data_IF_012782518768
#
_entry.id   IF_012782518768
#
_cell.length_a   1.000
_cell.length_b   1.000
_cell.length_c   1.000
_cell.angle_alpha   90.00
_cell.angle_beta   90.00
_cell.angle_gamma   90.00
#
_symmetry.space_group_name_H-M   'P 1'
#
loop_
_entity.id
_entity.type
_entity.pdbx_description
1 polymer ?
#
# COMPACT_ATOMS: atom_id res chain seq x y z
N UNK A 1 57.85 57.64 22.46
CA UNK A 1 59.24 57.30 22.70
C UNK A 1 58.76 55.69 21.61
N UNK A 2 59.41 56.64 20.47
CA UNK A 2 59.16 55.40 19.28
C UNK A 2 60.37 54.65 19.19
N UNK A 3 60.27 53.43 19.52
CA UNK A 3 61.14 52.01 18.43
C UNK A 3 60.91 51.13 17.37
N UNK A 4 61.61 51.61 16.29
CA UNK A 4 61.86 51.11 15.05
C UNK A 4 62.37 49.92 15.51
N UNK A 5 62.70 48.73 14.82
CA UNK A 5 63.03 47.73 14.61
C UNK A 5 62.62 47.31 13.12
N UNK A 6 63.73 47.30 12.03
CA UNK A 6 63.56 46.63 11.19
C UNK A 6 64.41 45.05 10.66
N UNK A 7 64.07 44.72 10.24
CA UNK A 7 63.81 42.87 10.45
C UNK A 7 64.56 42.58 8.85
N UNK A 8 65.55 41.98 8.91
CA UNK A 8 66.14 41.90 7.27
C UNK A 8 65.43 40.60 6.90
N UNK A 9 65.14 40.40 5.72
CA UNK A 9 64.23 39.06 5.39
C UNK A 9 65.50 38.62 4.37
N UNK A 10 65.86 37.51 4.71
CA UNK A 10 66.73 36.73 3.51
C UNK A 10 65.91 35.91 2.96
N UNK A 11 65.78 36.43 1.44
CA UNK A 11 65.08 34.76 0.33
C UNK A 11 65.77 33.59 0.19
N UNK A 12 65.77 32.52 0.92
CA UNK A 12 66.51 31.19 0.73
C UNK A 12 65.58 30.90 -0.81
N UNK A 13 65.75 31.18 -1.75
CA UNK A 13 65.24 30.06 -2.92
C UNK A 13 65.34 28.54 -2.61
N UNK A 14 64.29 27.68 -2.45
CA UNK A 14 63.96 26.02 -3.07
C UNK A 14 63.31 25.99 -4.14
N UNK A 15 64.14 24.80 -5.01
CA UNK A 15 63.70 24.53 -6.18
C UNK A 15 62.31 23.51 -6.00
N UNK A 16 61.32 23.80 -6.84
CA UNK A 16 60.37 22.88 -6.81
C UNK A 16 60.47 21.57 -7.83
N UNK A 17 60.46 20.42 -6.94
CA UNK A 17 60.60 19.22 -7.70
C UNK A 17 59.21 19.08 -7.99
N UNK A 18 58.83 18.98 -9.55
CA UNK A 18 57.63 18.78 -10.10
C UNK A 18 57.42 17.37 -10.06
N UNK A 19 56.78 16.53 -8.78
CA UNK A 19 56.62 15.18 -8.98
C UNK A 19 54.98 14.93 -9.96
N UNK A 20 55.23 14.67 -11.40
CA UNK A 20 54.01 13.87 -12.07
C UNK A 20 53.54 12.40 -11.04
N UNK A 21 52.39 13.09 -10.89
CA UNK A 21 51.89 12.08 -9.99
C UNK A 21 50.88 11.47 -11.16
N UNK A 22 51.28 10.39 -12.17
CA UNK A 22 50.48 9.98 -13.22
C UNK A 22 49.25 9.22 -12.37
N UNK A 23 48.23 9.90 -12.77
CA UNK A 23 47.03 9.10 -11.75
C UNK A 23 46.45 7.87 -13.37
N UNK A 24 46.67 7.02 -12.93
CA UNK A 24 46.03 6.03 -14.08
C UNK A 24 44.54 6.23 -13.60
N UNK A 25 43.63 6.31 -14.65
CA UNK A 25 41.91 6.60 -14.68
C UNK A 25 41.61 4.95 -14.60
N UNK A 26 41.43 4.50 -13.55
CA UNK A 26 40.89 3.10 -13.66
C UNK A 26 39.57 3.27 -14.81
N UNK A 27 39.39 2.44 -15.73
CA UNK A 27 37.80 2.02 -16.03
C UNK A 27 36.92 2.23 -15.25
N UNK A 28 36.12 3.34 -15.52
CA UNK A 28 34.63 3.75 -14.71
C UNK A 28 34.04 1.54 -15.80
N UNK A 29 34.20 0.71 -14.73
CA UNK A 29 32.67 -0.10 -15.15
C UNK A 29 31.27 0.75 -14.81
N UNK A 30 30.97 1.04 -16.25
CA UNK A 30 29.32 1.49 -16.23
C UNK A 30 28.72 0.15 -16.29
N UNK A 31 28.60 0.00 -15.05
CA UNK A 31 27.40 -1.16 -14.50
C UNK A 31 26.41 -1.05 -15.39
N UNK A 32 26.62 -2.04 -16.47
CA UNK A 32 25.14 -2.28 -16.74
C UNK A 32 23.95 -2.37 -16.05
N UNK A 33 22.97 -1.13 -16.17
CA UNK A 33 21.84 -0.88 -15.56
C UNK A 33 20.71 -2.16 -15.82
N UNK A 34 20.61 -2.73 -15.03
CA UNK A 34 20.41 -4.42 -15.61
C UNK A 34 18.57 -3.65 -15.78
N UNK A 35 18.13 -3.55 -17.06
CA UNK A 35 16.73 -3.36 -17.73
C UNK A 35 16.13 -4.54 -16.88
N UNK A 36 15.81 -4.29 -15.81
CA UNK A 36 15.07 -5.32 -15.11
C UNK A 36 13.56 -4.92 -15.04
N UNK A 37 12.65 -5.52 -16.05
CA UNK A 37 11.00 -4.95 -15.87
C UNK A 37 11.00 -4.69 -14.66
N UNK A 38 9.94 -3.86 -14.60
CA UNK A 38 9.93 -3.08 -12.88
C UNK A 38 8.64 -3.86 -13.06
N UNK A 39 9.01 -5.15 -11.77
CA UNK A 39 7.67 -5.98 -11.17
C UNK A 39 6.35 -5.06 -10.90
N UNK A 40 5.45 -5.72 -10.93
CA UNK A 40 4.47 -5.36 -10.35
C UNK A 40 3.39 -5.80 -9.31
N UNK A 41 3.46 -4.92 -8.32
CA UNK A 41 2.75 -5.16 -7.41
C UNK A 41 1.31 -5.09 -6.95
N UNK A 42 0.47 -6.61 -6.77
CA UNK A 42 -1.02 -5.66 -6.73
C UNK A 42 -1.94 -6.14 -5.27
N UNK A 43 -1.93 -4.85 -4.72
CA UNK A 43 -2.73 -5.34 -3.97
C UNK A 43 -4.00 -4.93 -3.64
N UNK A 44 -4.65 -6.29 -3.11
CA UNK A 44 -6.24 -6.46 -3.29
C UNK A 44 -6.31 -6.26 -1.32
N UNK A 45 -7.07 -4.97 -1.21
CA UNK A 45 -7.35 -5.41 0.41
C UNK A 45 -9.42 -4.79 0.65
N UNK A 46 -9.61 -5.09 1.59
CA UNK A 46 -10.83 -4.58 1.59
C UNK A 46 -10.83 -3.12 2.40
N UNK A 47 -10.24 -2.79 3.16
CA UNK A 47 -10.08 -1.38 3.51
C UNK A 47 -9.22 -0.52 3.44
N UNK A 48 -8.77 0.51 3.48
CA UNK A 48 -7.89 1.61 3.15
C UNK A 48 -6.78 1.71 4.11
N UNK A 49 -7.27 1.21 5.56
CA UNK A 49 -5.80 1.04 6.50
C UNK A 49 -5.21 -0.56 6.83
N UNK A 50 -5.98 -0.95 5.63
CA UNK A 50 -5.40 -2.79 5.75
C UNK A 50 -4.06 -2.83 5.46
N UNK A 51 -3.81 -2.27 4.48
CA UNK A 51 -1.87 -2.64 3.84
C UNK A 51 -1.17 -2.12 4.78
N UNK A 52 -1.22 -0.71 5.12
CA UNK A 52 -0.61 -0.11 6.24
C UNK A 52 0.03 -1.16 7.17
N UNK A 53 -1.37 -1.97 8.27
CA UNK A 53 -0.97 -2.22 9.45
C UNK A 53 -0.64 -3.98 9.18
N UNK A 54 -0.75 -4.57 8.02
CA UNK A 54 -0.57 -5.95 7.91
C UNK A 54 0.71 -6.28 6.78
N UNK A 55 0.97 -5.29 6.13
CA UNK A 55 1.95 -6.02 4.80
C UNK A 55 2.86 -4.47 4.68
N UNK A 56 2.91 -3.36 5.32
CA UNK A 56 3.13 -1.89 4.87
C UNK A 56 4.56 -1.84 4.88
N UNK A 57 5.35 -2.92 5.58
CA UNK A 57 6.97 -3.11 5.44
C UNK A 57 7.43 -3.64 3.91
N UNK A 58 6.76 -4.55 3.66
CA UNK A 58 6.89 -4.93 2.66
C UNK A 58 6.63 -4.19 1.27
N UNK A 59 5.53 -3.31 1.28
CA UNK A 59 5.46 -2.80 0.52
C UNK A 59 6.05 -1.52 -0.15
N UNK A 60 6.16 -0.83 1.24
CA UNK A 60 7.20 0.21 0.80
C UNK A 60 8.77 -0.10 0.67
N UNK A 61 9.08 -1.11 0.67
CA UNK A 61 10.52 -1.68 0.52
C UNK A 61 10.37 -1.97 -1.08
N UNK A 62 9.54 -2.40 -1.66
CA UNK A 62 9.10 -2.82 -2.82
C UNK A 62 8.93 -1.75 -3.94
N UNK A 63 8.07 -0.48 -3.64
CA UNK A 63 7.99 0.54 -4.16
C UNK A 63 9.14 1.28 -4.25
N UNK A 64 10.22 1.17 -2.89
CA UNK A 64 11.09 2.27 -3.24
C UNK A 64 12.23 1.72 -3.80
N UNK A 65 12.05 0.08 -4.31
CA UNK A 65 12.69 -0.40 -5.03
C UNK A 65 12.28 -0.53 -6.67
N UNK A 66 11.54 0.67 -6.90
CA UNK A 66 11.10 0.68 -8.37
C UNK A 66 10.07 0.02 -8.89
N UNK A 67 9.54 -0.90 -8.38
CA UNK A 67 8.03 -1.83 -8.49
C UNK A 67 7.31 -0.61 -9.22
N UNK A 68 6.41 -1.04 -10.04
CA UNK A 68 4.83 -0.29 -10.37
C UNK A 68 3.66 -1.25 -8.73
N UNK A 69 3.29 -0.49 -8.35
CA UNK A 69 1.90 -0.62 -7.32
C UNK A 69 0.55 -0.72 -7.93
N UNK A 70 -0.37 -1.15 -7.84
CA UNK A 70 -1.95 -1.33 -8.13
C UNK A 70 -2.31 -1.31 -6.81
N UNK A 71 -3.45 -0.33 -6.05
CA UNK A 71 -3.86 -0.93 -4.89
C UNK A 71 -5.29 -1.00 -5.35
N UNK A 72 -6.28 -2.21 -4.90
CA UNK A 72 -7.47 -2.06 -5.12
C UNK A 72 -8.04 -2.50 -3.57
N UNK A 73 -9.22 -1.12 -3.37
CA UNK A 73 -9.69 -1.33 -2.18
C UNK A 73 -11.12 -1.47 -2.56
N UNK A 74 -11.47 -2.61 -2.18
CA UNK A 74 -12.96 -3.27 -2.24
C UNK A 74 -14.24 -2.61 -1.60
N UNK A 75 -13.69 -2.43 -0.40
CA UNK A 75 -15.08 -1.61 0.53
C UNK A 75 -15.01 0.06 0.53
N UNK A 76 -15.53 0.82 0.77
CA UNK A 76 -15.34 2.23 1.33
C UNK A 76 -14.90 1.85 2.63
N UNK A 77 -14.78 0.99 3.69
CA UNK A 77 -14.85 1.41 4.63
C UNK A 77 -15.17 1.78 5.43
N UNK A 78 -16.43 2.16 5.36
CA UNK A 78 -17.57 3.48 5.63
C UNK A 78 -17.90 3.19 7.15
N UNK A 79 -17.54 1.80 7.62
CA UNK A 79 -18.31 1.47 8.95
C UNK A 79 -19.77 1.52 9.48
N UNK A 80 -20.79 2.17 8.73
CA UNK A 80 -21.64 3.03 8.84
C UNK A 80 -21.94 3.78 8.86
N UNK A 81 -20.62 4.89 8.25
CA UNK A 81 -20.75 6.40 8.05
C UNK A 81 -21.27 6.75 7.12
N UNK A 82 -20.81 8.29 6.94
CA UNK A 82 -21.50 8.75 5.78
C UNK A 82 -20.06 8.82 4.79
N UNK A 83 -20.58 9.85 3.73
CA UNK A 83 -19.60 10.57 2.58
C UNK A 83 -18.70 10.58 2.69
N UNK A 84 -18.47 11.80 4.17
CA UNK A 84 -17.48 12.17 4.44
C UNK A 84 -16.33 11.59 5.40
N UNK A 85 -16.69 10.46 6.15
CA UNK A 85 -15.55 9.64 6.60
C UNK A 85 -14.75 8.58 5.53
N UNK A 86 -15.72 8.29 4.92
CA UNK A 86 -14.73 7.40 4.01
C UNK A 86 -14.43 7.79 2.83
N UNK A 87 -14.60 9.11 2.50
CA UNK A 87 -14.07 10.19 1.49
C UNK A 87 -12.54 10.31 2.38
N UNK A 88 -12.74 10.94 3.49
CA UNK A 88 -11.21 11.01 4.30
C UNK A 88 -10.55 9.75 4.14
N UNK A 89 -11.13 8.48 4.03
CA UNK A 89 -10.13 7.18 4.14
C UNK A 89 -9.82 6.86 2.78
N UNK A 90 -10.34 7.55 2.11
CA UNK A 90 -9.37 7.43 0.45
C UNK A 90 -8.57 8.58 0.77
N UNK A 91 -8.69 9.44 0.73
CA UNK A 91 -7.66 10.78 1.13
C UNK A 91 -6.66 10.12 2.09
N UNK A 92 -6.66 9.67 3.08
CA UNK A 92 -5.45 9.04 3.79
C UNK A 92 -4.80 8.22 3.63
N UNK A 93 -5.46 6.67 2.73
CA UNK A 93 -4.70 5.90 1.88
C UNK A 93 -4.09 6.33 0.92
N UNK A 94 -4.18 7.47 0.11
CA UNK A 94 -3.40 8.01 -0.85
C UNK A 94 -2.12 8.84 -0.03
N UNK A 95 -2.21 9.07 0.98
CA UNK A 95 -1.14 9.91 1.79
C UNK A 95 0.04 8.85 2.07
N UNK A 96 -0.76 7.62 3.10
CA UNK A 96 -0.08 6.48 3.42
C UNK A 96 0.55 6.00 1.91
N UNK A 97 0.02 6.02 0.50
CA UNK A 97 0.83 5.37 -0.63
C UNK A 97 1.73 6.56 -1.15
N UNK A 98 2.08 7.74 -0.91
CA UNK A 98 2.65 9.27 -0.68
C UNK A 98 4.05 8.78 -0.16
N UNK A 99 3.77 8.19 1.34
CA UNK A 99 5.06 8.04 2.30
C UNK A 99 5.59 6.77 1.87
N UNK A 100 4.85 5.52 1.15
CA UNK A 100 5.60 4.57 0.68
C UNK A 100 6.33 4.15 -0.30
N UNK A 101 5.81 5.45 -0.97
CA UNK A 101 6.76 5.50 -2.49
C UNK A 101 7.61 6.43 -2.76
N UNK A 102 7.54 7.12 -1.31
CA UNK A 102 8.51 8.41 -1.39
C UNK A 102 8.45 9.45 -2.70
N UNK A 103 7.57 9.73 -2.59
CA UNK A 103 6.79 10.38 -3.52
C UNK A 103 6.77 11.91 -2.76
N UNK A 104 7.31 13.07 -3.08
CA UNK A 104 6.96 14.70 -2.21
C UNK A 104 5.51 14.80 -1.96
N UNK A 105 5.08 15.77 -1.28
CA UNK A 105 4.18 16.51 -1.17
C UNK A 105 3.96 17.49 -1.95
N UNK A 106 4.81 17.70 -2.80
CA UNK A 106 4.31 18.98 -4.08
C UNK A 106 3.60 18.12 -5.49
N UNK A 107 4.26 16.92 -5.30
CA UNK A 107 3.98 16.64 -6.46
C UNK A 107 2.38 15.84 -6.29
N UNK A 108 1.81 16.10 -7.83
CA UNK A 108 0.39 15.94 -7.53
C UNK A 108 -0.30 14.40 -7.37
N UNK A 109 -1.34 14.51 -6.80
CA UNK A 109 -2.60 13.42 -7.13
C UNK A 109 -3.25 13.67 -8.02
N UNK A 110 -3.39 12.89 -9.17
CA UNK A 110 -4.34 12.65 -10.15
C UNK A 110 -5.54 11.90 -9.75
N UNK A 111 -6.68 12.25 -10.03
CA UNK A 111 -8.01 11.24 -9.82
C UNK A 111 -9.03 11.59 -11.17
N UNK A 112 -9.45 10.55 -11.01
CA UNK A 112 -10.49 10.35 -12.10
C UNK A 112 -11.64 9.28 -12.35
N UNK A 113 -12.48 9.23 -13.20
CA UNK A 113 -13.46 8.12 -13.07
C UNK A 113 -12.74 7.47 -14.31
N UNK A 114 -12.71 6.11 -14.21
CA UNK A 114 -12.11 5.20 -15.66
C UNK A 114 -13.00 4.07 -15.67
N UNK A 115 -13.41 3.89 -16.90
CA UNK A 115 -14.72 2.60 -16.96
C UNK A 115 -13.14 1.41 -17.25
N UNK A 116 -13.85 0.40 -16.29
CA UNK A 116 -12.95 -0.96 -16.02
C UNK A 116 -14.32 -2.25 -15.86
N UNK A 117 -13.52 -2.65 -17.20
CA UNK A 117 -14.86 -3.76 -17.36
C UNK A 117 -16.23 -2.90 -17.74
N UNK A 118 -17.24 -2.86 -17.06
CA UNK A 118 -18.58 -1.85 -17.87
C UNK A 118 -18.60 -1.45 -16.25
N UNK A 119 -17.81 -0.82 -15.44
CA UNK A 119 -18.18 -0.45 -14.28
C UNK A 119 -17.41 1.09 -14.46
N UNK A 120 -17.65 2.24 -13.65
CA UNK A 120 -17.17 3.25 -13.57
C UNK A 120 -16.49 3.32 -11.98
N UNK A 121 -15.34 3.41 -11.83
CA UNK A 121 -14.60 2.78 -10.80
C UNK A 121 -13.15 4.41 -10.96
N UNK A 122 -13.27 4.91 -9.49
CA UNK A 122 -12.30 6.20 -8.84
C UNK A 122 -11.03 5.50 -9.01
N UNK A 123 -10.20 6.33 -10.02
CA UNK A 123 -8.72 5.91 -10.07
C UNK A 123 -8.07 6.90 -9.50
N UNK A 124 -6.82 6.71 -8.90
CA UNK A 124 -6.00 7.71 -8.03
C UNK A 124 -4.31 7.46 -8.78
N UNK A 125 -3.69 8.47 -9.37
CA UNK A 125 -2.26 8.04 -9.32
C UNK A 125 -1.50 8.90 -8.70
N UNK A 126 -0.53 8.20 -7.83
CA UNK A 126 0.38 8.84 -6.87
C UNK A 126 1.98 8.05 -7.38
N UNK A 127 2.87 8.73 -7.84
CA UNK A 127 3.77 8.70 -8.64
C UNK A 127 3.82 7.24 -9.73
N UNK A 128 4.78 5.90 -8.96
CA UNK A 128 4.61 4.89 -9.67
C UNK A 128 3.17 4.06 -8.71
N UNK A 129 2.43 4.44 -8.75
CA UNK A 129 1.30 3.87 -8.30
C UNK A 129 -0.03 4.37 -8.47
N UNK A 130 -0.72 3.18 -8.52
CA UNK A 130 -2.44 3.60 -9.23
C UNK A 130 -3.80 2.86 -7.94
N UNK A 131 -4.11 3.84 -8.05
CA UNK A 131 -5.15 2.86 -6.19
C UNK A 131 -6.63 3.34 -7.32
N UNK A 132 -7.67 2.14 -7.11
CA UNK A 132 -8.72 1.90 -7.55
C UNK A 132 -9.79 1.96 -5.84
N UNK A 133 -10.81 2.54 -6.19
CA UNK A 133 -11.71 2.24 -4.91
C UNK A 133 -12.99 1.76 -5.48
N UNK A 134 -13.28 0.76 -5.46
CA UNK A 134 -14.72 0.08 -5.96
C UNK A 134 -15.77 0.80 -4.95
N UNK A 135 -15.64 0.94 -4.11
CA UNK A 135 -16.50 1.93 -2.67
C UNK A 135 -17.71 0.72 -2.69
N UNK A 136 -17.21 -0.53 -2.27
CA UNK A 136 -18.49 -1.57 -2.00
C UNK A 136 -18.83 -1.07 -0.28
N UNK A 137 -20.04 -1.56 -0.20
CA UNK A 137 -20.31 -1.05 1.49
C UNK A 137 -19.77 -2.08 2.53
N UNK A 138 -19.24 -1.26 3.52
CA UNK A 138 -18.84 -2.30 4.44
C UNK A 138 -19.50 -3.14 4.55
N UNK A 139 -19.11 -4.70 4.98
CA UNK A 139 -19.59 -5.42 5.46
C UNK A 139 -19.96 -6.03 6.98
N UNK A 140 -19.52 -4.58 8.00
CA UNK A 140 -18.92 -5.18 9.36
C UNK A 140 -18.55 -6.29 9.72
N UNK A 141 -17.77 -6.23 10.94
CA UNK A 141 -16.56 -7.11 10.76
C UNK A 141 -17.38 -8.78 11.16
N UNK A 142 -18.97 -9.24 11.15
CA UNK A 142 -19.34 -9.82 10.90
C UNK A 142 -20.13 -10.84 9.46
N UNK A 143 -19.71 -9.66 8.53
CA UNK A 143 -20.09 -10.04 7.28
C UNK A 143 -21.42 -9.56 7.33
N UNK A 144 -22.20 -9.36 7.79
CA UNK A 144 -23.97 -8.83 7.91
C UNK A 144 -24.16 -7.46 6.70
N UNK A 145 -23.29 -6.86 7.35
CA UNK A 145 -23.34 -5.52 6.76
C UNK A 145 -24.62 -4.47 7.13
N UNK A 146 -24.62 -3.13 7.13
CA UNK A 146 -25.11 -2.03 8.26
C UNK A 146 -26.49 -2.26 7.15
N UNK A 147 -27.34 -1.16 8.07
CA UNK A 147 -28.84 -0.91 7.27
C UNK A 147 -29.26 0.07 7.01
N UNK A 148 -28.29 1.06 6.67
CA UNK A 148 -27.85 1.62 5.41
C UNK A 148 -28.53 1.69 4.51
N UNK A 149 -27.54 0.22 4.16
CA UNK A 149 -27.40 0.01 2.83
C UNK A 149 -27.71 -1.80 2.89
N UNK A 150 -28.95 -1.45 3.28
CA UNK A 150 -30.27 -2.62 3.44
C UNK A 150 -29.38 -4.13 3.63
N UNK A 151 -28.53 -3.81 4.42
CA UNK A 151 -27.30 -5.14 5.06
C UNK A 151 -26.55 -6.14 3.62
N UNK A 152 -26.43 -5.16 2.51
CA UNK A 152 -25.87 -5.84 1.64
C UNK A 152 -23.95 -5.89 1.99
N UNK A 153 -23.86 -6.69 1.30
CA UNK A 153 -21.95 -7.16 1.74
C UNK A 153 -21.41 -8.33 0.82
N UNK A 154 -19.85 -7.92 0.59
CA UNK A 154 -19.38 -8.98 -0.04
C UNK A 154 -19.27 -10.47 0.25
N UNK A 155 -19.88 -11.03 1.33
CA UNK A 155 -20.06 -12.27 1.61
C UNK A 155 -21.40 -12.68 1.69
N UNK A 156 -22.65 -11.70 1.64
CA UNK A 156 -24.15 -11.95 1.20
C UNK A 156 -23.64 -12.40 -0.66
N UNK A 157 -23.09 -11.49 -1.57
CA UNK A 157 -22.53 -11.42 -2.57
C UNK A 157 -22.10 -12.97 -2.89
N UNK A 158 -21.04 -13.45 -2.61
CA UNK A 158 -20.25 -14.57 -2.53
C UNK A 158 -21.11 -15.76 -2.46
N UNK A 159 -22.33 -15.51 -1.46
CA UNK A 159 -22.79 -16.90 -0.76
C UNK A 159 -24.12 -16.87 -1.55
N UNK A 160 -24.28 -15.58 -2.60
CA UNK A 160 -25.59 -15.89 -3.71
C UNK A 160 -26.95 -15.34 -2.70
N UNK A 161 -26.68 -14.75 -1.57
CA UNK A 161 -27.67 -14.27 -0.81
C UNK A 161 -28.08 -12.93 -1.24
N UNK A 162 -27.27 -11.86 -1.74
CA UNK A 162 -27.11 -10.82 -2.94
C UNK A 162 -26.86 -11.12 -4.18
N UNK A 163 -27.83 -11.03 -5.27
CA UNK A 163 -27.84 -10.87 -6.66
C UNK A 163 -26.84 -9.91 -7.20
N UNK A 164 -26.63 -8.73 -6.71
CA UNK A 164 -25.92 -7.81 -6.57
C UNK A 164 -25.44 -7.03 -5.78
N UNK A 165 -24.19 -6.35 -5.54
CA UNK A 165 -23.94 -5.67 -4.37
C UNK A 165 -23.41 -4.25 -5.61
N UNK A 166 -23.79 -2.99 -5.02
CA UNK A 166 -23.41 -1.52 -5.52
C UNK A 166 -22.88 -1.02 -4.94
N UNK A 167 -22.28 -0.13 -5.51
CA UNK A 167 -20.70 1.13 -4.66
C UNK A 167 -21.78 1.71 -4.50
N UNK A 168 -21.77 2.34 -2.82
CA UNK A 168 -22.17 3.33 -2.21
C UNK A 168 -22.39 4.82 -2.26
N UNK A 169 -21.75 4.82 -3.25
CA UNK A 169 -21.63 6.30 -4.03
C UNK A 169 -22.62 6.40 -5.55
N UNK A 170 -23.24 4.89 -5.77
CA UNK A 170 -23.98 4.78 -7.02
C UNK A 170 -23.20 4.75 -8.08
N UNK A 171 -21.87 4.47 -8.28
CA UNK A 171 -21.05 4.46 -9.37
C UNK A 171 -20.87 2.95 -10.20
N UNK A 172 -21.67 1.76 -9.48
CA UNK A 172 -21.07 0.95 -10.12
C UNK A 172 -22.44 -0.10 -9.52
N UNK A 173 -22.60 -1.31 -10.26
CA UNK A 173 -23.23 -1.92 -9.09
C UNK A 173 -22.59 -3.75 -10.34
N UNK A 174 -22.29 -4.55 -9.42
CA UNK A 174 -21.32 -5.95 -9.33
C UNK A 174 -22.49 -6.59 -9.53
N UNK A 175 -23.00 -7.49 -10.74
CA UNK A 175 -24.06 -8.68 -10.75
C UNK A 175 -23.56 -10.02 -10.37
N UNK A 176 -23.49 -10.06 -9.13
CA UNK A 176 -22.77 -11.50 -8.11
C UNK A 176 -21.53 -11.57 -8.27
N UNK A 177 -20.93 -12.48 -7.76
CA UNK A 177 -19.29 -12.59 -7.43
C UNK A 177 -17.96 -12.68 -8.52
N UNK A 178 -18.88 -13.30 -9.66
CA UNK A 178 -17.78 -13.30 -10.99
C UNK A 178 -18.04 -11.96 -11.66
N UNK A 179 -18.60 -11.20 -11.75
CA UNK A 179 -18.14 -9.90 -12.57
C UNK A 179 -17.43 -8.93 -11.29
N UNK A 180 -17.59 -9.27 -10.23
CA UNK A 180 -16.78 -8.33 -9.17
C UNK A 180 -14.95 -8.93 -9.64
N UNK A 181 -15.09 -10.20 -9.60
CA UNK A 181 -13.99 -11.30 -9.78
C UNK A 181 -12.86 -10.78 -11.28
N UNK A 182 -14.46 -10.64 -12.08
CA UNK A 182 -13.66 -10.01 -13.63
C UNK A 182 -13.58 -9.02 -13.62
N UNK A 183 -13.72 -7.90 -12.78
CA UNK A 183 -13.82 -6.30 -13.22
C UNK A 183 -12.12 -6.42 -11.92
N UNK A 184 -11.79 -6.73 -11.10
CA UNK A 184 -10.98 -7.42 -10.43
C UNK A 184 -9.23 -7.48 -11.45
N UNK A 185 -9.64 -8.24 -11.68
CA UNK A 185 -8.72 -9.45 -12.67
C UNK A 185 -8.18 -8.25 -14.29
N UNK A 186 -9.31 -7.80 -14.06
CA UNK A 186 -8.72 -6.91 -15.19
C UNK A 186 -7.58 -5.66 -15.23
N UNK A 187 -7.73 -5.58 -13.65
CA UNK A 187 -6.55 -4.63 -13.00
C UNK A 187 -5.04 -5.02 -13.21
N UNK A 188 -5.00 -6.32 -13.04
CA UNK A 188 -4.01 -7.06 -12.77
C UNK A 188 -3.45 -7.40 -14.25
N UNK A 189 -2.53 -7.22 -14.68
CA UNK A 189 -1.77 -6.59 -15.93
C UNK A 189 -0.49 -8.10 -16.33
N UNK A 190 -1.41 -9.25 -16.87
CA UNK A 190 -1.62 -10.41 -17.08
C UNK A 190 0.24 -10.82 -18.17
N UNK A 191 0.12 -9.87 -18.93
CA UNK A 191 1.35 -9.28 -19.38
C UNK A 191 2.77 -9.00 -18.98
N UNK A 192 2.73 -8.28 -17.85
CA UNK A 192 3.74 -8.27 -17.17
C UNK A 192 4.41 -9.29 -16.53
N UNK A 193 5.84 -10.08 -17.04
CA UNK A 193 6.47 -10.74 -16.23
C UNK A 193 6.77 -10.38 -14.80
N UNK A 194 6.41 -11.03 -13.70
CA UNK A 194 6.77 -11.23 -12.17
C UNK A 194 5.63 -10.16 -11.67
N UNK A 195 4.06 -9.92 -11.57
CA UNK A 195 3.46 -9.72 -11.23
C UNK A 195 3.17 -10.48 -9.38
N UNK A 196 3.14 -10.02 -8.71
CA UNK A 196 2.56 -10.49 -7.20
C UNK A 196 1.50 -10.10 -6.88
N UNK A 197 0.77 -10.96 -6.28
CA UNK A 197 -0.40 -10.25 -5.47
C UNK A 197 -0.36 -10.01 -4.13
N UNK A 198 -0.50 -9.39 -3.42
CA UNK A 198 -0.59 -8.79 -1.67
C UNK A 198 -2.35 -9.19 -1.49
N UNK A 199 -2.42 -9.48 -0.59
CA UNK A 199 -4.02 -9.78 -0.03
C UNK A 199 -4.09 -10.16 1.47
N UNK A 200 -5.39 -10.52 2.05
CA UNK A 200 -5.50 -11.07 3.38
C UNK A 200 -5.50 -12.40 3.29
N UNK A 201 -5.15 -13.57 4.28
CA UNK A 201 -4.99 -14.52 4.39
C UNK A 201 -6.58 -15.46 4.81
N UNK A 202 -7.20 -15.87 3.84
CA UNK A 202 -9.09 -16.29 4.34
C UNK A 202 -8.75 -17.42 5.09
N UNK A 203 -7.37 -17.83 5.47
CA UNK A 203 -7.89 -18.97 6.17
C UNK A 203 -8.55 -18.65 7.50
N UNK A 204 -9.62 -19.72 8.16
CA UNK A 204 -10.09 -19.07 9.23
C UNK A 204 -8.88 -19.79 10.50
N UNK A 205 -8.30 -20.95 10.29
CA UNK A 205 -7.57 -21.40 11.42
C UNK A 205 -6.54 -20.63 11.38
N UNK A 206 -5.48 -19.79 10.36
CA UNK A 206 -4.61 -19.19 10.41
C UNK A 206 -4.84 -17.81 10.99
N UNK A 207 -6.26 -17.28 10.30
CA UNK A 207 -6.63 -15.91 10.87
C UNK A 207 -7.72 -16.00 11.41
N UNK A 208 -7.86 -16.75 12.86
CA UNK A 208 -9.12 -16.73 13.24
C UNK A 208 -9.86 -15.06 13.67
N UNK A 209 -11.01 -14.75 13.53
CA UNK A 209 -11.67 -13.70 14.46
C UNK A 209 -11.44 -12.21 13.17
N UNK A 210 -10.99 -12.66 12.24
CA UNK A 210 -10.41 -11.11 11.38
C UNK A 210 -11.96 -11.16 10.72
N UNK A 211 -11.91 -9.63 10.32
CA UNK A 211 -12.91 -8.90 9.52
C UNK A 211 -13.57 -9.67 8.37
N UNK A 212 -15.12 -9.96 8.08
CA UNK A 212 -15.54 -11.09 7.38
C UNK A 212 -15.03 -10.05 5.83
N UNK A 213 -14.49 -8.84 5.83
CA UNK A 213 -14.39 -8.49 4.45
C UNK A 213 -13.02 -8.31 3.83
N UNK A 214 -12.22 -8.64 5.04
CA UNK A 214 -10.24 -9.28 4.86
C UNK A 214 -10.34 -10.18 3.85
N UNK A 215 -11.24 -11.44 5.01
CA UNK A 215 -11.67 -12.71 4.67
C UNK A 215 -12.16 -13.04 2.87
N UNK A 216 -13.28 -11.86 2.86
CA UNK A 216 -13.86 -12.48 1.22
C UNK A 216 -12.91 -11.44 0.09
N UNK A 217 -11.80 -10.75 0.55
CA UNK A 217 -10.96 -10.17 -0.43
C UNK A 217 -9.67 -10.78 -0.57
N UNK A 218 -9.30 -11.88 0.32
CA UNK A 218 -8.60 -13.09 0.20
C UNK A 218 -8.91 -14.29 -0.71
N UNK A 219 -10.58 -14.68 -0.10
CA UNK A 219 -11.06 -15.53 -0.89
C UNK A 219 -11.11 -15.22 -2.77
N UNK A 220 -11.42 -13.76 -3.22
CA UNK A 220 -11.60 -13.27 -4.51
C UNK A 220 -10.35 -13.54 -5.11
N UNK A 221 -8.76 -12.83 -4.11
CA UNK A 221 -7.52 -13.58 -5.11
C UNK A 221 -7.74 -15.30 -5.11
N UNK A 222 -7.88 -16.29 -4.34
CA UNK A 222 -7.62 -16.96 -4.40
C UNK A 222 -8.54 -17.80 -5.39
N UNK A 223 -10.05 -16.90 -5.93
CA UNK A 223 -10.94 -17.57 -7.16
C UNK A 223 -9.79 -17.23 -8.65
N UNK A 224 -9.34 -15.79 -8.31
CA UNK A 224 -8.75 -15.16 -9.20
C UNK A 224 -7.26 -15.90 -9.60
N UNK A 225 -7.00 -16.84 -9.34
CA UNK A 225 -5.31 -17.89 -8.66
C UNK A 225 -6.00 -18.84 -9.80
N UNK A 226 -7.07 -19.26 -9.51
CA UNK A 226 -7.54 -20.69 -10.20
C UNK A 226 -7.85 -20.57 -11.74
N UNK A 227 -7.66 -18.97 -12.25
CA UNK A 227 -7.84 -18.97 -13.87
C UNK A 227 -7.10 -18.39 -14.20
N UNK A 228 -5.85 -17.36 -13.69
CA UNK A 228 -5.05 -16.69 -13.55
C UNK A 228 -3.63 -18.11 -13.13
N UNK A 229 -2.91 -17.89 -13.35
CA UNK A 229 -1.23 -18.14 -13.15
C UNK A 229 -0.69 -16.90 -12.45
N UNK A 230 -0.86 -16.97 -11.07
CA UNK A 230 -0.32 -15.72 -10.30
C UNK A 230 0.59 -16.05 -9.05
N UNK A 231 1.38 -15.18 -8.70
CA UNK A 231 1.93 -15.37 -6.97
C UNK A 231 1.29 -14.69 -6.47
N UNK A 232 0.52 -15.34 -5.11
CA UNK A 232 0.04 -14.34 -3.93
C UNK A 232 0.90 -14.66 -3.19
N UNK A 233 0.94 -13.31 -2.29
CA UNK A 233 1.10 -13.30 -1.07
C UNK A 233 0.11 -13.01 0.09
N UNK A 234 0.09 -13.66 1.40
CA UNK A 234 -1.37 -13.41 2.08
C UNK A 234 -0.82 -13.74 3.35
N UNK A 235 -1.22 -12.45 3.98
CA UNK A 235 -1.11 -11.67 5.08
C UNK A 235 -2.14 -11.92 6.00
N UNK A 236 -1.40 -11.83 7.26
CA UNK A 236 -2.43 -12.56 8.56
C UNK A 236 -3.06 -10.80 8.51
N UNK A 237 -4.33 -11.19 9.23
CA UNK A 237 -5.08 -9.67 9.29
C UNK A 237 -5.06 -9.79 11.02
N UNK A 238 -5.81 -9.38 11.62
CA UNK A 238 -5.80 -9.35 13.16
C UNK A 238 -5.31 -9.79 14.07
N UNK A 239 -5.33 -11.45 13.49
CA UNK A 239 -4.97 -12.76 14.58
C UNK A 239 -3.35 -11.99 14.35
N UNK A 240 -2.89 -11.33 13.62
CA UNK A 240 -1.22 -10.71 13.85
C UNK A 240 -0.28 -10.54 15.26
N UNK A 241 -1.82 -9.68 15.78
CA UNK A 241 -1.40 -9.01 17.05
C UNK A 241 -0.96 -9.91 18.14
N UNK A 242 -1.75 -11.21 18.16
CA UNK A 242 -0.67 -12.25 18.90
C UNK A 242 0.19 -13.09 18.87
N UNK A 243 0.54 -12.94 17.86
CA UNK A 243 2.10 -13.80 17.18
C UNK A 243 3.24 -12.76 17.94
N UNK A 244 4.59 -13.66 17.42
CA UNK A 244 5.92 -12.76 18.40
C UNK A 244 5.93 -11.72 17.45
N UNK A 245 6.77 -10.63 17.73
CA UNK A 245 7.33 -9.50 17.13
C UNK A 245 8.66 -10.41 16.57
N UNK A 246 8.61 -9.86 14.79
CA UNK A 246 9.19 -9.95 13.96
C UNK A 246 9.47 -9.62 12.88
N UNK A 247 9.61 -7.92 13.42
CA UNK A 247 10.47 -6.83 12.62
C UNK A 247 11.33 -5.89 12.87
N UNK A 248 12.22 -5.48 12.69
CA UNK A 248 12.85 -4.44 12.72
C UNK A 248 12.72 -3.55 13.51
N UNK A 249 13.24 -2.27 13.86
CA UNK A 249 13.20 -0.81 14.53
C UNK A 249 12.53 -0.21 12.94
N UNK A 250 13.75 -0.41 12.06
CA UNK A 250 13.39 0.55 10.73
C UNK A 250 12.28 0.12 10.33
N UNK A 251 11.51 -1.47 10.10
CA UNK A 251 10.06 -1.90 9.27
C UNK A 251 9.30 -1.60 9.94
N UNK A 252 9.21 -1.34 11.58
CA UNK A 252 8.33 -0.95 12.61
C UNK A 252 8.32 0.78 12.08
N UNK A 253 9.48 1.36 12.16
CA UNK A 253 9.13 2.90 11.86
C UNK A 253 8.51 3.28 10.29
N UNK A 254 8.72 2.53 9.38
CA UNK A 254 8.03 2.11 8.24
C UNK A 254 7.05 2.31 7.64
N UNK A 255 6.32 1.13 9.07
CA UNK A 255 4.54 0.72 9.20
C UNK A 255 4.08 1.72 10.11
N UNK A 256 4.81 2.50 11.17
CA UNK A 256 4.20 3.96 11.55
C UNK A 256 4.19 4.68 10.89
N UNK A 257 5.36 5.16 10.04
CA UNK A 257 5.24 6.18 9.23
C UNK A 257 3.81 6.38 7.99
N UNK A 258 3.56 4.83 7.81
CA UNK A 258 2.41 4.71 6.98
C UNK A 258 1.29 5.62 7.65
N UNK A 259 1.19 4.24 8.91
CA UNK A 259 -0.10 5.00 9.45
C UNK A 259 -0.75 6.44 10.12
N UNK A 260 0.48 6.94 10.56
CA UNK A 260 0.53 8.16 11.22
C UNK A 260 0.16 9.02 9.17
N UNK A 261 0.71 8.61 8.67
CA UNK A 261 0.54 9.65 6.97
C UNK A 261 -1.44 9.63 7.01
N UNK A 262 -2.04 8.41 7.30
CA UNK A 262 -3.27 7.88 6.75
C UNK A 262 -3.95 8.92 8.34
N UNK A 263 -3.58 8.59 9.57
CA UNK A 263 -4.56 9.04 10.34
C UNK A 263 -4.67 10.85 10.67
N UNK A 264 -3.48 11.28 9.98
CA UNK A 264 -3.25 13.04 10.28
C UNK A 264 -4.45 13.28 9.00
N UNK A 265 -4.68 12.46 7.97
CA UNK A 265 -5.90 13.01 6.88
C UNK A 265 -7.06 12.43 7.88
N UNK A 266 -7.04 11.55 8.42
CA UNK A 266 -8.61 11.22 9.05
C UNK A 266 -8.96 12.60 9.87
N UNK A 267 -7.94 13.01 11.10
CA UNK A 267 -7.69 13.96 12.29
C UNK A 267 -8.04 15.42 11.33
N UNK A 268 -7.80 15.15 9.75
CA UNK A 268 -7.71 16.35 9.46
C UNK A 268 -9.18 17.19 8.82
N UNK A 269 -10.13 16.00 8.67
CA UNK A 269 -11.30 16.05 8.17
C UNK A 269 -12.26 15.57 9.30
N UNK A 270 -11.57 15.19 10.63
CA UNK A 270 -12.53 15.12 11.68
C UNK A 270 -11.67 14.52 13.02
N UNK A 271 -11.34 15.95 14.06
CA UNK A 271 -10.27 15.28 15.01
C UNK A 271 -10.57 14.02 15.48
N UNK A 272 -11.97 13.58 15.80
CA UNK A 272 -12.32 12.25 16.35
C UNK A 272 -11.65 10.97 15.82
N UNK A 273 -11.23 11.38 14.52
CA UNK A 273 -11.75 9.99 13.87
C UNK A 273 -10.02 9.62 13.55
N UNK A 274 -9.66 9.83 14.50
CA UNK A 274 -7.83 9.00 14.67
C UNK A 274 -8.23 7.22 15.16
N UNK A 275 -7.95 6.39 14.32
CA UNK A 275 -8.07 5.15 14.46
C UNK A 275 -6.70 4.77 15.38
N UNK A 276 -5.58 5.26 15.36
CA UNK A 276 -4.64 5.19 16.13
C UNK A 276 -4.87 5.52 17.61
N UNK A 277 -5.46 6.59 17.66
CA UNK A 277 -5.67 7.05 19.33
C UNK A 277 -6.98 5.83 19.76
N UNK A 278 -8.08 5.69 19.05
CA UNK A 278 -9.13 5.04 19.61
C UNK A 278 -8.43 3.34 19.90
N UNK A 279 -7.73 2.80 18.70
CA UNK A 279 -7.50 1.30 18.45
C UNK A 279 -5.74 0.94 19.41
N UNK A 280 -5.39 2.37 19.57
CA UNK A 280 -3.50 2.35 20.32
C UNK A 280 -2.95 1.25 20.32
N UNK A 281 -3.77 0.08 21.22
CA UNK A 281 -2.85 -0.76 21.73
C UNK A 281 -2.67 -1.95 20.64
N UNK A 282 -4.08 -2.00 19.86
CA UNK A 282 -4.24 -3.33 19.27
C UNK A 282 -3.10 -2.76 17.80
N UNK A 283 -3.33 -1.45 17.13
CA UNK A 283 -2.46 -1.06 16.13
C UNK A 283 -0.99 -0.95 16.48
N UNK A 284 -0.67 -0.54 17.73
CA UNK A 284 0.79 -0.65 18.15
C UNK A 284 1.45 -2.55 17.89
N UNK A 285 -0.06 -3.28 18.77
CA UNK A 285 1.06 -4.36 17.44
C UNK A 285 1.01 -5.63 16.81
N UNK A 286 0.08 -4.66 15.95
CA UNK A 286 -0.09 -4.93 14.43
C UNK A 286 1.34 -4.10 13.84
N UNK A 287 1.72 -2.94 14.30
CA UNK A 287 2.88 -1.97 13.29
C UNK A 287 3.96 -3.24 14.09
N UNK A 288 4.64 -4.45 14.65
CA UNK A 288 5.33 -4.30 15.11
C UNK A 288 5.64 -5.86 14.43
N UNK A 289 4.51 -6.35 13.28
CA UNK A 289 4.46 -7.54 13.17
C UNK A 289 4.14 -7.63 11.75
N UNK A 290 4.29 -8.68 11.01
CA UNK A 290 3.72 -9.25 9.04
C UNK A 290 4.32 -10.60 9.32
N UNK A 291 3.20 -10.93 8.82
CA UNK A 291 3.18 -12.61 8.67
C UNK A 291 2.53 -12.55 8.06
N UNK A 292 3.43 -13.86 6.37
CA UNK A 292 2.59 -13.62 5.17
C UNK A 292 3.10 -15.24 4.94
N UNK A 293 2.14 -15.64 4.31
CA UNK A 293 2.78 -17.16 3.51
C UNK A 293 2.47 -16.81 1.84
N UNK A 294 3.59 -17.47 1.05
CA UNK A 294 3.49 -17.42 -0.33
C UNK A 294 2.65 -18.63 -1.27
N UNK A 295 2.30 -18.06 -2.09
CA UNK A 295 1.49 -19.35 -2.97
C UNK A 295 2.25 -18.66 -4.10
N UNK A 296 3.58 -19.59 -4.84
CA UNK A 296 3.64 -19.20 -6.37
C UNK A 296 2.58 -19.77 -7.10
N UNK A 297 3.01 -19.02 -8.53
CA UNK A 297 1.91 -19.94 -9.64
C UNK A 297 2.31 -21.14 -9.80
N UNK A 298 1.19 -21.66 -10.30
CA UNK A 298 1.29 -23.45 -10.71
C UNK A 298 1.19 -23.40 -12.24
#
# INVERSE_FOLDING_TARGET
MKFRVESIIRRTAVPWIAILVGVAAAPHEVGLISNQSKRLDVVVVAHQDDWQLFMGDVLTQRLRSGNRGVLVYLTAGDDGHDSVYWQARERAALQSTRVAAAIPVADPTNCSMVQIHDHSIRKCTVGNTESYFFRLPDGKRDGKGFERYGYRSLRKLRAKRSSELGAIDGSATYRGWTDLMTTVGTLIDRDSAGVTIHTSDPNIARNPHDHFDHRMTGLLVADLRKQHKLDAMYYLGYALATRAVNRSTDQIQAKTALLLAYDREMMAANKKWSAYQEHRAFYSECLQRTYVRSEPRR
#
